data_IF_706541724058
#
_entry.id   IF_706541724058
#
_cell.length_a   1.000
_cell.length_b   1.000
_cell.length_c   1.000
_cell.angle_alpha   90.00
_cell.angle_beta   90.00
_cell.angle_gamma   90.00
#
_symmetry.space_group_name_H-M   'P 1'
#
loop_
_entity.id
_entity.type
_entity.pdbx_description
1 polymer ?
#
# COMPACT_ATOMS: atom_id res chain seq x y z
N UNK A 1 -23.82 37.38 -16.91
CA UNK A 1 -23.51 37.91 -15.75
C UNK A 1 -22.48 36.05 -15.57
N UNK A 2 -21.33 36.12 -15.41
CA UNK A 2 -20.30 34.81 -15.66
C UNK A 2 -20.17 33.79 -14.47
N UNK A 3 -20.00 32.72 -14.63
CA UNK A 3 -20.78 31.54 -13.66
C UNK A 3 -18.68 31.22 -13.28
N UNK A 4 -18.16 31.75 -14.09
CA UNK A 4 -16.62 31.48 -14.23
C UNK A 4 -15.46 31.55 -13.09
N UNK A 5 -16.61 32.34 -12.26
CA UNK A 5 -15.32 32.74 -10.99
C UNK A 5 -15.93 32.11 -9.74
N UNK A 6 -16.70 31.51 -9.46
CA UNK A 6 -17.04 30.87 -8.23
C UNK A 6 -15.93 29.51 -7.97
N UNK A 7 -15.49 29.34 -8.77
CA UNK A 7 -14.70 27.68 -8.92
C UNK A 7 -13.34 27.82 -8.29
N UNK A 8 -12.39 29.30 -7.89
CA UNK A 8 -11.33 29.80 -7.59
C UNK A 8 -11.22 29.43 -6.43
N UNK A 9 -12.28 28.78 -5.39
CA UNK A 9 -12.07 28.67 -4.37
C UNK A 9 -11.43 27.43 -3.48
N UNK A 10 -11.02 26.35 -4.42
CA UNK A 10 -10.95 25.31 -3.28
C UNK A 10 -9.48 24.99 -4.08
N UNK A 11 -8.41 25.75 -3.86
CA UNK A 11 -7.23 25.60 -3.69
C UNK A 11 -6.75 25.26 -1.87
N UNK A 12 -7.34 23.78 -1.95
CA UNK A 12 -7.11 23.13 -0.91
C UNK A 12 -6.37 22.35 -0.76
N UNK A 13 -6.91 21.35 -2.06
CA UNK A 13 -5.61 19.74 -2.44
C UNK A 13 -4.01 19.94 -2.30
N UNK A 14 -2.83 19.74 -1.73
CA UNK A 14 -1.29 19.87 -2.01
C UNK A 14 -0.94 18.11 -2.64
N UNK A 15 -0.78 18.05 -3.67
CA UNK A 15 -0.14 16.59 -3.74
C UNK A 15 0.24 15.35 -2.89
N UNK A 16 1.04 16.51 -1.04
CA UNK A 16 1.48 15.84 0.00
C UNK A 16 0.22 15.11 0.35
N UNK A 17 -0.62 16.13 0.46
CA UNK A 17 -1.82 15.58 1.34
C UNK A 17 -2.18 13.88 1.09
N UNK A 18 -2.42 14.21 -1.39
CA UNK A 18 -2.59 13.17 -1.27
C UNK A 18 -1.90 11.46 -1.08
N UNK A 19 -0.78 11.89 -1.36
CA UNK A 19 0.64 11.05 -0.82
C UNK A 19 0.68 10.13 0.35
N UNK A 20 0.32 11.32 0.99
CA UNK A 20 1.25 10.87 2.66
C UNK A 20 -0.23 10.82 3.58
N UNK A 21 -1.63 11.79 3.26
CA UNK A 21 -2.42 11.30 4.25
C UNK A 21 -4.04 10.46 3.62
N UNK A 22 -4.21 10.39 2.01
CA UNK A 22 -5.42 9.74 2.03
C UNK A 22 -5.08 8.43 1.84
N UNK A 23 -3.79 8.20 0.94
CA UNK A 23 -2.84 6.75 0.61
C UNK A 23 -3.00 5.82 1.92
N UNK A 24 -2.31 5.94 3.44
CA UNK A 24 -2.78 5.56 4.72
C UNK A 24 -4.08 5.47 4.79
N UNK A 25 -5.08 6.36 4.86
CA UNK A 25 -6.86 6.48 4.69
C UNK A 25 -7.48 5.34 4.20
N UNK A 26 -6.98 4.58 3.02
CA UNK A 26 -7.36 3.49 2.47
C UNK A 26 -7.62 2.29 2.82
N UNK A 27 -6.91 2.20 3.75
CA UNK A 27 -6.14 0.94 4.35
C UNK A 27 -6.18 0.96 6.17
N UNK A 28 -6.63 2.04 6.55
CA UNK A 28 -7.26 2.79 7.88
C UNK A 28 -6.19 2.90 8.75
N UNK A 29 -4.76 2.56 8.52
CA UNK A 29 -3.81 3.17 9.21
C UNK A 29 -3.28 4.31 9.11
N UNK A 30 -2.99 4.69 10.10
CA UNK A 30 -1.69 6.12 10.83
C UNK A 30 -0.57 6.15 9.91
N UNK A 31 0.21 7.50 9.52
CA UNK A 31 1.34 7.21 8.40
C UNK A 31 2.19 6.48 9.07
N UNK A 32 2.37 6.64 10.23
CA UNK A 32 3.32 5.86 11.02
C UNK A 32 3.49 4.24 11.07
N UNK A 33 2.01 3.81 11.09
CA UNK A 33 2.07 2.70 10.91
C UNK A 33 2.17 2.23 9.59
N UNK A 34 1.94 2.98 8.90
CA UNK A 34 1.91 2.65 7.33
C UNK A 34 3.09 2.47 7.12
N UNK A 35 3.85 3.19 7.12
CA UNK A 35 5.55 3.61 7.38
C UNK A 35 6.55 2.97 7.44
N UNK A 36 5.77 2.06 9.11
CA UNK A 36 6.61 0.87 9.66
C UNK A 36 6.16 -0.37 9.16
N UNK A 37 4.89 -0.60 8.12
CA UNK A 37 4.48 -1.95 7.51
C UNK A 37 4.96 -1.87 6.39
N UNK A 38 5.69 -0.97 5.43
CA UNK A 38 6.00 -0.53 3.99
C UNK A 38 7.80 -0.68 4.33
N UNK A 39 7.85 -0.35 5.65
CA UNK A 39 10.02 -0.55 6.05
C UNK A 39 9.69 -2.05 6.26
N UNK A 40 8.89 -2.52 6.66
CA UNK A 40 9.29 -3.98 6.80
C UNK A 40 9.22 -5.03 6.18
N UNK A 41 7.73 -4.69 5.02
CA UNK A 41 8.03 -5.16 3.94
C UNK A 41 9.67 -5.08 2.66
N UNK A 42 10.46 -3.69 3.05
CA UNK A 42 11.37 -3.79 2.55
C UNK A 42 13.00 -4.27 3.31
N UNK A 43 12.90 -4.66 4.63
CA UNK A 43 13.64 -4.95 5.33
C UNK A 43 13.60 -6.31 4.78
N UNK A 44 12.33 -7.38 4.56
CA UNK A 44 12.25 -8.37 4.32
C UNK A 44 13.50 -8.83 2.94
N UNK A 45 12.78 -7.80 1.94
CA UNK A 45 12.96 -8.54 0.26
C UNK A 45 14.47 -7.33 0.75
N UNK A 46 15.28 -7.06 1.44
CA UNK A 46 16.66 -7.24 1.43
C UNK A 46 17.23 -8.22 1.70
N UNK A 47 16.68 -8.75 3.11
CA UNK A 47 17.10 -10.11 3.06
C UNK A 47 17.39 -11.14 2.52
N UNK A 48 15.98 -11.25 1.93
CA UNK A 48 16.17 -12.14 0.55
C UNK A 48 17.05 -11.98 -0.83
N UNK A 49 16.68 -10.94 -0.53
CA UNK A 49 18.19 -10.64 -2.00
C UNK A 49 19.58 -10.82 -1.92
N UNK A 50 19.85 -10.66 0.11
CA UNK A 50 20.90 -11.52 0.20
C UNK A 50 20.93 -13.66 0.02
N UNK A 51 20.04 -13.57 0.50
CA UNK A 51 19.40 -14.94 0.77
C UNK A 51 19.70 -15.49 -0.88
N UNK A 52 19.47 -15.03 -2.01
CA UNK A 52 18.90 -14.90 -3.44
C UNK A 52 20.59 -15.06 -3.74
N UNK A 53 21.41 -14.45 -3.59
CA UNK A 53 22.78 -13.81 -3.89
C UNK A 53 23.97 -15.16 -2.94
N UNK A 54 23.30 -15.41 -1.68
CA UNK A 54 24.16 -16.75 -1.03
C UNK A 54 23.77 -18.01 -1.89
N UNK A 55 22.22 -18.10 -2.27
CA UNK A 55 22.00 -19.13 -3.07
C UNK A 55 22.90 -19.16 -4.57
N UNK A 56 23.16 -17.90 -5.13
CA UNK A 56 23.42 -17.89 -6.50
C UNK A 56 25.46 -18.56 -6.72
N UNK A 57 25.72 -18.27 -5.36
CA UNK A 57 27.27 -18.62 -4.63
C UNK A 57 27.40 -20.05 -4.59
N UNK A 58 26.74 -20.35 -3.51
CA UNK A 58 26.12 -22.00 -3.30
C UNK A 58 24.74 -22.31 -3.38
N UNK A 59 24.45 -23.11 -4.72
CA UNK A 59 22.84 -23.45 -4.84
C UNK A 59 22.75 -24.05 -3.96
N UNK A 60 23.50 -25.12 -3.33
CA UNK A 60 22.50 -25.78 -2.06
C UNK A 60 22.29 -25.02 -0.42
N UNK A 61 22.17 -23.79 -0.53
CA UNK A 61 21.92 -22.99 0.31
C UNK A 61 21.01 -22.19 0.13
N UNK A 62 19.41 -21.92 1.12
CA UNK A 62 18.08 -20.99 0.50
C UNK A 62 17.65 -21.34 -0.49
N UNK A 63 17.45 -22.67 -0.93
CA UNK A 63 16.87 -23.25 -2.17
C UNK A 63 15.25 -22.71 -2.26
N UNK A 64 14.42 -22.39 -1.02
CA UNK A 64 13.20 -22.34 -1.14
C UNK A 64 12.74 -21.40 -0.51
N UNK A 65 13.77 -20.47 0.37
CA UNK A 65 13.95 -19.25 1.46
C UNK A 65 12.82 -18.23 0.83
N UNK A 66 13.59 -18.12 -0.29
CA UNK A 66 13.28 -16.75 -1.30
C UNK A 66 11.67 -16.65 -1.66
N UNK A 67 11.31 -18.16 -2.46
CA UNK A 67 10.30 -18.20 -2.82
C UNK A 67 9.23 -18.30 -1.95
N UNK A 68 9.39 -19.19 -0.61
CA UNK A 68 8.35 -19.18 0.19
C UNK A 68 7.83 -17.97 1.29
N UNK A 69 9.17 -17.09 0.95
CA UNK A 69 8.71 -15.77 1.84
C UNK A 69 8.25 -14.62 0.84
N UNK A 70 8.85 -14.94 -0.31
CA UNK A 70 7.59 -14.22 -1.36
C UNK A 70 6.05 -14.33 -1.60
N UNK A 71 6.08 -16.02 -1.71
CA UNK A 71 4.52 -15.91 -1.57
C UNK A 71 3.61 -15.68 -0.23
N UNK A 72 4.58 -15.81 0.95
CA UNK A 72 3.82 -15.47 2.28
C UNK A 72 3.54 -13.80 1.58
N UNK A 73 4.14 -12.71 1.66
CA UNK A 73 4.17 -11.36 1.49
C UNK A 73 3.11 -11.20 0.55
N UNK A 74 3.00 -11.77 -0.31
CA UNK A 74 1.83 -11.79 -1.53
C UNK A 74 0.58 -12.09 -1.20
N UNK A 75 0.75 -12.91 0.02
CA UNK A 75 -0.86 -12.65 0.54
C UNK A 75 -0.88 -11.79 1.64
N UNK A 76 -0.31 -11.61 2.23
CA UNK A 76 0.45 -10.57 2.88
C UNK A 76 -0.21 -8.73 2.55
N UNK A 77 0.28 -8.70 1.07
CA UNK A 77 0.22 -7.57 0.83
C UNK A 77 -1.59 -7.75 -0.18
N UNK A 78 -2.17 -8.85 -0.32
CA UNK A 78 -3.20 -9.26 -0.92
C UNK A 78 -4.27 -8.29 -0.26
N UNK A 79 -3.94 -9.24 1.19
CA UNK A 79 -5.43 -8.65 2.06
C UNK A 79 -5.62 -7.38 2.58
N UNK A 80 -4.25 -6.55 2.14
CA UNK A 80 -4.34 -5.19 2.04
C UNK A 80 -4.49 -4.44 0.99
N UNK A 81 -4.49 -4.92 0.03
CA UNK A 81 -4.87 -4.42 -1.40
C UNK A 81 -6.49 -4.47 -1.52
N UNK A 82 -7.29 -5.49 -0.66
CA UNK A 82 -8.45 -5.80 -0.56
C UNK A 82 -9.13 -4.72 0.44
N UNK A 83 -8.70 -4.43 1.47
CA UNK A 83 -9.13 -3.65 2.61
C UNK A 83 -9.29 -2.02 1.82
N UNK A 84 -8.02 -2.05 0.89
CA UNK A 84 -7.80 -0.87 0.59
C UNK A 84 -9.05 -0.33 -0.63
N UNK A 85 -9.73 -1.11 -1.47
CA UNK A 85 -10.29 -1.26 -2.10
C UNK A 85 -11.97 -1.45 -1.71
N UNK A 86 -12.48 -2.11 -0.71
CA UNK A 86 -13.34 -1.93 0.32
C UNK A 86 -13.46 -0.73 0.68
N UNK A 87 -12.43 0.32 1.27
CA UNK A 87 -12.82 1.56 1.91
C UNK A 87 -13.17 2.63 0.57
N UNK A 88 -12.35 2.36 -0.41
CA UNK A 88 -12.49 3.19 -1.39
C UNK A 88 -13.93 3.12 -2.19
N UNK A 89 -14.52 1.71 -2.37
CA UNK A 89 -15.78 1.38 -2.31
C UNK A 89 -16.84 1.91 -1.77
N UNK A 90 -16.69 1.86 -0.31
CA UNK A 90 -17.57 2.60 0.68
C UNK A 90 -17.59 3.99 0.85
N UNK A 91 -16.21 4.86 0.08
CA UNK A 91 -16.28 6.32 0.16
C UNK A 91 -16.75 6.31 -1.41
N UNK A 92 -16.92 6.01 -2.18
CA UNK A 92 -17.55 5.96 -3.71
C UNK A 92 -19.16 6.08 -3.31
N UNK A 93 -19.67 5.48 -2.56
CA UNK A 93 -20.79 5.47 -2.08
C UNK A 93 -21.89 3.79 -2.84
N UNK A 94 -21.10 3.00 -3.58
CA UNK A 94 -21.05 2.17 -3.96
C UNK A 94 -21.91 1.06 -3.23
N UNK A 95 -21.63 0.99 -1.44
CA UNK A 95 -22.33 0.18 -0.92
C UNK A 95 -23.70 0.90 -0.07
N UNK A 96 -24.03 1.84 -1.03
CA UNK A 96 -25.53 2.49 -0.38
C UNK A 96 -26.86 1.52 -0.83
N UNK A 97 -26.87 0.63 0.09
CA UNK A 97 -28.35 -0.08 0.04
C UNK A 97 -29.23 0.75 0.67
N UNK A 98 -29.61 1.47 0.27
CA UNK A 98 -30.55 2.59 0.54
C UNK A 98 -31.40 1.72 1.74
N UNK A 99 -31.08 2.34 3.09
CA UNK A 99 -32.20 2.50 4.43
C UNK A 99 -31.86 3.76 5.24
#
# INVERSE_FOLDING_TARGET
>A
MSQTTIDRARSGFTPFARLFRDHPREVGETYFEHMAASAAFGFKLLRLAGAAFAHAVVPGVHKTTVSTAIRGMAGEMGGRAEEARETRMRDAGVWDVGL
#
